data_IF_893687526199
#
_entry.id   IF_893687526199
#
_cell.length_a   1.000
_cell.length_b   1.000
_cell.length_c   1.000
_cell.angle_alpha   90.00
_cell.angle_beta   90.00
_cell.angle_gamma   90.00
#
_symmetry.space_group_name_H-M   'P 1'
#
loop_
_entity.id
_entity.type
_entity.pdbx_description
1 polymer ?
#
# COMPACT_ATOMS: atom_id res chain seq x y z
N UNK A 1 -67.30 -36.68 -18.37
CA UNK A 1 -65.25 -36.80 -17.95
C UNK A 1 -65.51 -36.62 -16.83
N UNK A 2 -65.27 -37.07 -15.93
CA UNK A 2 -65.30 -37.36 -14.13
C UNK A 2 -65.29 -36.31 -13.81
N UNK A 3 -66.06 -35.36 -13.11
CA UNK A 3 -65.52 -34.74 -12.14
C UNK A 3 -64.57 -35.09 -11.04
N UNK A 4 -64.75 -36.14 -10.51
CA UNK A 4 -63.83 -36.32 -9.45
C UNK A 4 -62.44 -36.42 -9.76
N UNK A 5 -62.00 -36.59 -10.65
CA UNK A 5 -60.71 -36.86 -11.90
C UNK A 5 -59.71 -35.40 -11.34
N UNK A 6 -60.94 -34.42 -12.26
CA UNK A 6 -60.38 -32.91 -11.52
C UNK A 6 -60.14 -32.37 -10.20
N UNK A 7 -60.63 -33.11 -9.39
CA UNK A 7 -60.84 -32.18 -8.01
C UNK A 7 -59.40 -32.93 -7.12
N UNK A 8 -58.97 -34.51 -7.62
CA UNK A 8 -57.93 -35.19 -7.04
C UNK A 8 -56.78 -34.49 -6.99
N UNK A 9 -56.52 -33.88 -8.61
CA UNK A 9 -55.41 -33.07 -9.14
C UNK A 9 -55.35 -32.00 -8.56
N UNK A 10 -56.42 -31.33 -8.23
CA UNK A 10 -56.44 -29.68 -7.88
C UNK A 10 -55.98 -30.25 -6.25
N UNK A 11 -56.24 -31.54 -5.60
CA UNK A 11 -55.82 -31.39 -4.21
C UNK A 11 -54.24 -31.12 -3.84
N UNK A 12 -54.07 -32.22 -5.09
CA UNK A 12 -52.33 -32.94 -5.60
C UNK A 12 -51.90 -31.63 -5.26
N UNK A 13 -52.32 -30.66 -6.46
CA UNK A 13 -51.99 -29.81 -6.79
C UNK A 13 -50.89 -28.90 -5.50
N UNK A 14 -52.10 -28.28 -4.69
CA UNK A 14 -52.12 -27.25 -3.95
C UNK A 14 -51.70 -28.37 -2.51
N UNK A 15 -51.34 -29.24 -2.63
CA UNK A 15 -50.38 -30.06 -1.26
C UNK A 15 -48.81 -29.53 -1.77
N UNK A 16 -48.58 -29.34 -2.73
CA UNK A 16 -47.31 -29.49 -3.59
C UNK A 16 -46.60 -27.91 -3.52
N UNK A 17 -47.85 -27.10 -3.54
CA UNK A 17 -47.91 -25.87 -3.55
C UNK A 17 -47.10 -25.91 -2.19
N UNK A 18 -47.79 -25.97 -1.33
CA UNK A 18 -47.44 -25.99 0.27
C UNK A 18 -46.16 -26.14 0.81
N UNK A 19 -46.30 -27.65 0.23
CA UNK A 19 -44.67 -28.22 0.33
C UNK A 19 -43.78 -27.50 -0.47
N UNK A 20 -43.64 -26.72 -1.19
CA UNK A 20 -42.61 -25.68 -2.09
C UNK A 20 -42.56 -24.41 -1.17
N UNK A 21 -43.89 -24.07 -0.74
CA UNK A 21 -43.60 -23.23 0.25
C UNK A 21 -43.05 -22.80 1.56
N UNK A 22 -42.79 -24.36 2.08
CA UNK A 22 -42.09 -24.50 3.38
C UNK A 22 -40.76 -24.60 3.35
N UNK A 23 -40.65 -25.05 1.67
CA UNK A 23 -39.12 -25.55 1.74
C UNK A 23 -38.34 -24.25 1.65
N UNK A 24 -38.92 -23.30 0.48
CA UNK A 24 -38.30 -21.75 0.53
C UNK A 24 -38.71 -21.06 1.81
N UNK A 25 -39.62 -21.02 2.53
CA UNK A 25 -39.28 -20.61 3.37
C UNK A 25 -38.30 -20.85 4.78
N UNK A 26 -38.14 -22.19 4.72
CA UNK A 26 -36.75 -22.54 5.39
C UNK A 26 -35.56 -22.44 5.10
N UNK A 27 -35.41 -22.55 3.59
CA UNK A 27 -34.39 -22.10 2.93
C UNK A 27 -33.58 -20.61 3.44
N UNK A 28 -35.12 -19.82 2.97
CA UNK A 28 -34.89 -17.91 3.25
C UNK A 28 -34.57 -18.42 4.90
N UNK A 29 -34.86 -18.61 5.57
CA UNK A 29 -34.77 -18.47 6.84
C UNK A 29 -32.90 -19.26 7.37
N UNK A 30 -32.80 -20.56 6.76
CA UNK A 30 -31.32 -20.95 6.34
C UNK A 30 -30.80 -19.79 6.04
N UNK A 31 -30.77 -19.19 4.99
CA UNK A 31 -29.87 -17.93 4.56
C UNK A 31 -29.64 -17.13 5.18
N UNK A 32 -30.96 -16.32 5.95
CA UNK A 32 -30.86 -15.33 6.76
C UNK A 32 -29.63 -15.72 8.02
N UNK A 33 -29.99 -16.90 8.25
CA UNK A 33 -29.29 -17.22 9.58
C UNK A 33 -27.69 -17.48 9.01
N UNK A 34 -27.51 -18.10 8.17
CA UNK A 34 -26.14 -18.26 7.00
C UNK A 34 -25.61 -16.43 7.11
N UNK A 35 -26.46 -15.69 7.20
CA UNK A 35 -26.30 -14.44 6.56
C UNK A 35 -26.05 -13.59 8.09
N UNK A 36 -26.68 -13.88 9.02
CA UNK A 36 -26.32 -13.15 10.32
C UNK A 36 -25.12 -13.93 10.78
N UNK A 37 -24.85 -15.40 10.79
CA UNK A 37 -23.78 -15.79 11.56
C UNK A 37 -22.65 -15.03 10.89
N UNK A 38 -22.42 -15.14 9.11
CA UNK A 38 -21.78 -14.41 8.51
C UNK A 38 -20.86 -12.88 8.89
N UNK A 39 -22.38 -11.87 9.06
CA UNK A 39 -22.31 -10.69 9.71
C UNK A 39 -21.52 -10.95 11.27
N UNK A 40 -21.84 -11.49 11.91
CA UNK A 40 -21.44 -11.38 13.44
C UNK A 40 -20.25 -12.17 13.33
N UNK A 41 -19.91 -13.03 12.70
CA UNK A 41 -18.07 -13.50 12.45
C UNK A 41 -17.21 -12.66 11.58
N UNK A 42 -17.71 -11.57 11.29
CA UNK A 42 -17.00 -10.77 10.50
C UNK A 42 -16.27 -9.45 11.50
N UNK A 43 -17.03 -8.90 12.80
CA UNK A 43 -16.54 -8.14 13.75
C UNK A 43 -16.05 -8.72 15.01
N UNK A 44 -15.49 -9.44 14.89
CA UNK A 44 -14.37 -10.38 15.59
C UNK A 44 -12.81 -10.69 14.97
N UNK A 45 -12.76 -10.01 14.46
CA UNK A 45 -10.97 -9.87 13.93
C UNK A 45 -11.02 -9.14 15.79
N UNK A 46 -10.03 -9.64 16.20
CA UNK A 46 -9.64 -8.88 17.71
C UNK A 46 -8.48 -8.43 17.11
N UNK A 47 -8.56 -7.08 17.00
CA UNK A 47 -7.78 -5.69 16.51
C UNK A 47 -6.77 -6.24 17.26
N UNK A 48 -5.60 -6.60 16.33
CA UNK A 48 -3.66 -7.18 17.03
C UNK A 48 -3.46 -5.75 17.58
N UNK A 49 -3.71 -5.92 18.70
CA UNK A 49 -3.00 -5.02 19.66
C UNK A 49 -1.47 -5.09 19.94
N UNK A 50 -0.44 -3.86 20.09
CA UNK A 50 0.46 -4.16 19.86
C UNK A 50 1.69 -3.51 21.25
N UNK A 51 2.30 -3.73 21.51
CA UNK A 51 3.30 -3.40 22.67
C UNK A 51 4.76 -2.57 21.52
N UNK A 52 5.48 -1.54 22.17
CA UNK A 52 6.27 -0.77 22.07
C UNK A 52 7.26 -0.58 23.11
N UNK A 53 8.29 -1.12 23.19
CA UNK A 53 9.08 -0.63 24.32
C UNK A 53 10.41 0.19 23.93
N UNK A 54 10.84 1.38 24.38
CA UNK A 54 12.22 1.26 24.26
C UNK A 54 13.53 0.47 24.66
N UNK A 55 14.34 0.02 23.85
CA UNK A 55 15.24 -0.90 23.99
C UNK A 55 16.85 -0.40 24.05
N UNK A 56 17.08 -0.09 25.40
CA UNK A 56 18.43 0.90 25.39
C UNK A 56 19.81 0.35 24.96
N UNK A 57 19.53 -1.26 25.78
CA UNK A 57 20.53 -1.97 25.80
C UNK A 57 20.92 -2.44 24.15
N UNK A 58 19.51 -2.62 23.46
CA UNK A 58 19.64 -2.81 22.32
C UNK A 58 20.09 -1.42 21.34
N UNK A 59 19.94 -0.31 21.61
CA UNK A 59 20.27 0.76 20.52
C UNK A 59 21.91 1.00 20.97
N UNK A 60 22.40 0.62 21.94
CA UNK A 60 23.81 1.67 22.94
C UNK A 60 24.76 1.13 23.30
N UNK A 61 24.72 -0.60 22.19
CA UNK A 61 26.62 -1.28 22.13
C UNK A 61 26.15 -2.18 23.89
N UNK A 62 24.88 -2.15 24.28
CA UNK A 62 24.51 -2.69 25.38
C UNK A 62 24.78 -4.46 25.18
N UNK A 63 25.68 -5.48 26.03
CA UNK A 63 26.11 -6.66 26.99
C UNK A 63 25.32 -7.71 26.15
N UNK A 64 25.15 -8.44 25.77
CA UNK A 64 24.34 -9.79 25.49
C UNK A 64 23.31 -10.33 26.53
N UNK A 65 23.44 -10.11 27.87
CA UNK A 65 23.08 -10.25 28.74
C UNK A 65 22.02 -9.07 28.92
N UNK A 66 22.14 -7.88 28.83
CA UNK A 66 21.41 -6.54 29.03
C UNK A 66 20.39 -6.89 27.86
N UNK A 67 20.70 -6.81 26.89
CA UNK A 67 20.26 -7.20 25.51
C UNK A 67 18.88 -7.81 25.53
N UNK A 68 19.36 -9.15 26.29
CA UNK A 68 18.24 -10.24 26.51
C UNK A 68 17.29 -10.51 27.33
N UNK A 69 17.75 -9.42 28.44
CA UNK A 69 17.03 -9.20 29.84
C UNK A 69 15.61 -8.20 28.85
N UNK A 70 15.98 -7.18 28.01
CA UNK A 70 14.93 -6.19 27.70
C UNK A 70 14.33 -7.10 26.44
N UNK A 71 14.83 -7.89 25.90
CA UNK A 71 13.87 -8.26 24.98
C UNK A 71 12.68 -9.14 25.49
N UNK A 72 13.91 -10.16 26.38
CA UNK A 72 12.53 -11.13 27.34
C UNK A 72 11.53 -10.32 28.05
N UNK A 73 12.17 -8.82 29.22
CA UNK A 73 11.59 -8.08 29.28
C UNK A 73 9.86 -7.79 28.37
N UNK A 74 10.00 -7.10 27.58
CA UNK A 74 9.12 -7.00 26.75
C UNK A 74 8.40 -7.91 26.50
N UNK A 75 9.21 -9.10 25.84
CA UNK A 75 8.06 -10.20 25.70
C UNK A 75 7.09 -10.89 26.63
N UNK A 76 7.41 -10.95 28.03
CA UNK A 76 6.80 -10.61 29.08
C UNK A 76 5.25 -10.06 29.32
N UNK A 77 5.65 -8.57 29.13
CA UNK A 77 4.99 -7.23 29.72
C UNK A 77 4.21 -7.85 28.78
N UNK A 78 4.38 -7.71 26.95
CA UNK A 78 3.48 -7.83 25.89
C UNK A 78 2.62 -9.00 26.01
N UNK A 79 3.25 -10.31 26.30
CA UNK A 79 2.04 -11.72 27.00
C UNK A 79 1.06 -11.09 28.11
N UNK A 80 1.48 -10.15 29.51
CA UNK A 80 0.75 -10.06 30.65
C UNK A 80 -0.18 -8.96 29.69
N UNK A 81 -0.34 -8.02 28.87
CA UNK A 81 -1.35 -7.02 28.96
C UNK A 81 -1.75 -7.68 27.27
N UNK A 82 -1.52 -8.86 26.71
CA UNK A 82 -2.29 -9.53 25.61
C UNK A 82 -2.10 -8.91 24.11
N UNK A 83 -0.74 -8.27 24.43
CA UNK A 83 -0.14 -7.67 22.84
C UNK A 83 1.11 -8.24 22.36
N UNK A 84 1.25 -8.17 21.03
CA UNK A 84 2.51 -8.11 20.09
C UNK A 84 3.62 -7.01 20.37
N UNK A 85 5.02 -7.84 20.59
CA UNK A 85 5.31 -7.07 20.92
C UNK A 85 6.78 -6.56 19.56
N UNK A 86 6.95 -5.36 19.76
CA UNK A 86 6.90 -4.76 17.99
C UNK A 86 8.32 -4.09 18.31
N UNK A 87 9.35 -4.35 17.38
CA UNK A 87 10.77 -3.21 17.26
C UNK A 87 10.49 -2.63 15.89
N UNK A 88 10.37 -1.42 16.26
CA UNK A 88 9.83 -0.27 14.65
C UNK A 88 11.62 0.50 14.44
N UNK A 89 12.65 0.09 15.37
CA UNK A 89 13.78 1.08 14.52
C UNK A 89 14.25 -0.45 13.59
N UNK A 90 15.11 0.03 12.71
CA UNK A 90 15.63 -0.95 11.49
C UNK A 90 16.97 -1.38 12.08
N UNK A 91 17.65 -0.46 12.93
CA UNK A 91 18.95 -0.59 13.19
C UNK A 91 19.08 -1.78 14.28
N UNK A 92 17.27 -1.79 15.26
CA UNK A 92 17.69 -2.38 16.18
C UNK A 92 17.18 -4.21 15.98
N UNK A 93 16.55 -3.96 13.97
CA UNK A 93 16.22 -5.24 13.61
C UNK A 93 17.33 -6.27 13.17
N UNK A 94 18.71 -5.22 12.98
CA UNK A 94 19.72 -6.03 12.21
C UNK A 94 20.54 -6.55 13.23
N UNK A 95 20.78 -5.86 14.67
CA UNK A 95 21.21 -6.33 16.13
C UNK A 95 20.13 -7.24 16.20
N UNK A 96 18.90 -7.59 16.34
CA UNK A 96 17.91 -8.57 16.74
C UNK A 96 18.46 -9.91 15.60
N UNK A 97 18.48 -9.37 14.44
CA UNK A 97 19.12 -10.78 13.59
C UNK A 97 20.26 -11.40 13.90
N UNK A 98 21.10 -10.28 14.26
CA UNK A 98 22.57 -11.16 14.71
C UNK A 98 22.65 -11.78 15.88
N UNK A 99 21.40 -11.22 17.08
CA UNK A 99 21.26 -11.49 18.33
C UNK A 99 20.74 -13.54 18.29
N UNK A 100 19.75 -13.30 17.06
CA UNK A 100 19.04 -14.59 16.57
C UNK A 100 19.97 -15.96 16.16
N UNK A 101 21.07 -15.64 15.94
CA UNK A 101 22.02 -16.48 15.51
C UNK A 101 22.47 -17.34 16.80
N UNK A 102 22.35 -16.28 18.11
CA UNK A 102 22.93 -17.07 19.34
C UNK A 102 21.64 -17.54 19.86
N UNK A 103 20.58 -17.03 19.66
CA UNK A 103 18.96 -17.26 20.17
C UNK A 103 18.01 -17.35 18.97
N UNK A 104 18.12 -18.49 18.51
CA UNK A 104 17.17 -18.67 17.01
C UNK A 104 15.25 -18.54 17.28
N UNK A 105 14.85 -18.55 18.61
CA UNK A 105 13.71 -18.48 18.67
C UNK A 105 13.29 -16.77 19.36
N UNK A 106 14.03 -15.80 19.47
CA UNK A 106 14.24 -14.55 19.89
C UNK A 106 13.18 -13.32 18.99
N UNK A 107 13.64 -13.85 17.78
CA UNK A 107 13.33 -13.37 16.05
C UNK A 107 11.68 -13.31 16.26
N UNK A 108 11.29 -14.43 16.39
CA UNK A 108 9.42 -15.34 16.08
C UNK A 108 8.99 -14.48 17.12
N UNK A 109 9.56 -13.98 18.17
CA UNK A 109 8.55 -13.19 18.93
C UNK A 109 8.08 -11.92 18.64
N UNK A 110 8.98 -11.29 17.66
CA UNK A 110 8.74 -10.00 17.12
C UNK A 110 8.30 -9.93 15.71
N UNK A 111 7.03 -8.83 15.89
CA UNK A 111 6.71 -8.94 14.24
C UNK A 111 7.66 -7.63 13.77
N UNK A 112 7.64 -7.77 12.77
CA UNK A 112 8.51 -6.22 11.73
C UNK A 112 6.86 -5.63 11.31
N UNK A 113 6.66 -4.36 11.72
CA UNK A 113 5.95 -3.61 11.52
C UNK A 113 6.33 -2.54 11.04
N UNK A 114 6.94 -1.47 9.84
CA UNK A 114 6.55 -0.87 9.61
C UNK A 114 5.73 0.63 9.62
N UNK A 115 5.06 0.80 11.19
CA UNK A 115 4.36 1.59 11.29
C UNK A 115 4.86 2.59 12.22
N UNK A 116 5.38 3.38 12.06
CA UNK A 116 6.71 4.45 12.38
C UNK A 116 5.52 5.49 12.94
N UNK A 117 4.70 5.75 12.42
CA UNK A 117 3.46 6.75 12.59
C UNK A 117 1.82 6.42 12.42
N UNK A 118 1.55 5.43 11.96
CA UNK A 118 -0.05 4.93 11.72
C UNK A 118 -0.37 3.38 11.94
N UNK A 119 0.59 2.69 13.23
CA UNK A 119 0.17 1.56 13.67
C UNK A 119 -1.11 1.29 14.05
N UNK A 120 -2.09 2.04 14.75
CA UNK A 120 -3.14 2.61 14.98
C UNK A 120 -4.65 3.25 14.19
N UNK A 121 -4.10 3.29 13.13
CA UNK A 121 -4.93 3.86 11.92
C UNK A 121 -5.19 3.05 10.94
N UNK A 122 -6.96 2.68 11.18
CA UNK A 122 -7.10 1.87 9.87
C UNK A 122 -7.07 2.57 8.39
N UNK A 123 -6.40 1.75 7.63
CA UNK A 123 -5.92 1.66 6.15
C UNK A 123 -7.11 2.87 5.69
N UNK A 124 -8.51 2.84 5.88
CA UNK A 124 -9.79 3.85 5.30
C UNK A 124 -9.85 5.05 5.69
N UNK A 125 -8.81 5.11 7.18
CA UNK A 125 -8.50 6.53 7.91
C UNK A 125 -7.47 7.06 7.77
N UNK A 126 -6.40 6.86 7.49
CA UNK A 126 -5.45 6.81 6.38
C UNK A 126 -5.64 7.74 5.27
N UNK A 127 -6.29 6.46 4.12
CA UNK A 127 -6.52 7.13 3.15
C UNK A 127 -7.76 8.33 2.67
N UNK A 128 -8.60 8.30 3.67
CA UNK A 128 -9.80 9.51 4.10
C UNK A 128 -8.66 10.52 4.24
N UNK A 129 -7.64 10.57 5.38
CA UNK A 129 -6.77 11.74 5.85
C UNK A 129 -6.14 12.36 4.63
N UNK A 130 -5.54 11.62 4.60
CA UNK A 130 -4.73 12.03 2.47
C UNK A 130 -5.35 12.28 1.42
N UNK A 131 -6.62 11.69 1.51
CA UNK A 131 -7.62 11.64 -0.09
C UNK A 131 -7.55 13.54 -0.16
N UNK A 132 -7.09 13.70 -1.77
CA UNK A 132 -7.74 15.27 -2.26
C UNK A 132 -8.55 16.23 -2.02
N UNK A 133 -8.77 17.34 -1.66
CA UNK A 133 -9.62 18.29 -2.16
C UNK A 133 -10.56 18.00 -3.28
N UNK A 134 -11.47 18.25 -3.71
CA UNK A 134 -12.01 18.52 -5.07
C UNK A 134 -10.82 19.07 -6.09
N UNK A 135 -10.65 20.37 -5.30
CA UNK A 135 -9.68 21.21 -6.35
C UNK A 135 -8.47 20.37 -6.73
N UNK A 136 -7.60 19.26 -5.38
CA UNK A 136 -6.41 18.71 -6.43
C UNK A 136 -6.86 17.24 -6.75
N UNK A 137 -7.80 16.86 -6.36
CA UNK A 137 -8.82 15.63 -7.77
C UNK A 137 -8.56 16.36 -8.87
N UNK A 138 -9.47 17.70 -9.22
CA UNK A 138 -9.70 18.02 -10.66
C UNK A 138 -8.36 18.37 -11.23
N UNK A 139 -7.50 18.90 -10.67
CA UNK A 139 -6.14 19.27 -10.94
C UNK A 139 -5.37 17.95 -11.43
N UNK A 140 -5.52 17.08 -10.55
CA UNK A 140 -4.91 14.94 -10.52
C UNK A 140 -5.44 14.92 -12.24
N UNK A 141 -6.92 15.18 -12.03
CA UNK A 141 -7.56 14.29 -13.28
C UNK A 141 -7.47 15.10 -14.47
N UNK A 142 -7.60 16.25 -14.79
CA UNK A 142 -7.77 17.14 -15.92
C UNK A 142 -7.03 17.98 -16.23
N UNK A 143 -5.63 18.41 -15.05
CA UNK A 143 -4.35 19.33 -15.37
C UNK A 143 -3.03 19.27 -15.27
N UNK A 144 -2.68 18.02 -14.85
CA UNK A 144 -1.11 17.77 -14.62
C UNK A 144 -1.06 16.66 -16.18
N UNK A 145 -1.67 16.24 -16.73
CA UNK A 145 -1.47 15.50 -18.34
C UNK A 145 -2.45 15.92 -19.28
N UNK A 146 -3.04 17.12 -19.67
CA UNK A 146 -3.86 17.41 -20.23
C UNK A 146 -3.88 17.13 -21.87
N UNK A 147 -2.91 16.74 -22.36
CA UNK A 147 -2.79 16.03 -23.54
C UNK A 147 -2.83 14.20 -23.75
N UNK A 148 -2.40 13.84 -22.80
CA UNK A 148 -2.50 12.37 -22.23
C UNK A 148 -3.38 11.87 -21.19
N UNK A 149 -4.76 12.23 -21.25
CA UNK A 149 -5.59 11.63 -20.17
C UNK A 149 -5.37 10.25 -19.67
N UNK A 150 -5.25 10.01 -18.90
CA UNK A 150 -4.46 8.74 -18.29
C UNK A 150 -5.83 7.60 -18.06
N UNK A 151 -5.25 6.66 -18.54
CA UNK A 151 -6.67 5.75 -19.04
C UNK A 151 -6.86 4.59 -17.46
N UNK A 152 -7.41 4.24 -16.71
CA UNK A 152 -7.25 3.11 -15.24
C UNK A 152 -6.92 1.44 -16.08
N UNK A 153 -7.02 1.08 -17.40
CA UNK A 153 -7.10 0.27 -18.17
C UNK A 153 -5.31 -0.23 -18.36
N UNK A 154 -4.80 0.74 -18.14
CA UNK A 154 -3.30 1.10 -18.29
C UNK A 154 -2.73 0.75 -17.30
N UNK A 155 -0.83 -0.01 -17.07
CA UNK A 155 -0.48 -0.36 -16.39
C UNK A 155 0.75 1.50 -16.23
N UNK A 156 0.24 2.13 -15.04
CA UNK A 156 0.80 3.35 -14.93
C UNK A 156 1.78 3.15 -13.72
N UNK A 157 2.97 3.19 -13.83
CA UNK A 157 3.82 3.76 -12.97
C UNK A 157 4.35 5.28 -13.02
N UNK A 158 4.62 5.59 -11.75
CA UNK A 158 4.63 7.31 -11.28
C UNK A 158 5.36 7.14 -10.21
N UNK A 159 6.61 8.17 -10.80
CA UNK A 159 8.03 8.69 -10.47
C UNK A 159 7.78 9.57 -10.25
N UNK A 160 8.61 9.77 -8.70
CA UNK A 160 8.36 10.90 -7.75
C UNK A 160 9.71 11.30 -7.47
N UNK A 161 10.07 12.41 -8.49
CA UNK A 161 12.10 13.04 -8.21
C UNK A 161 12.12 14.35 -7.33
N UNK A 162 12.05 14.31 -6.27
CA UNK A 162 12.24 15.65 -5.65
C UNK A 162 13.35 16.65 -5.90
N UNK A 163 13.83 17.36 -6.00
CA UNK A 163 15.53 18.57 -6.66
C UNK A 163 15.45 19.61 -5.52
N UNK A 164 14.09 20.70 -5.97
CA UNK A 164 14.17 22.07 -5.97
C UNK A 164 14.76 22.27 -4.43
N UNK A 165 13.81 22.62 -3.52
CA UNK A 165 14.63 22.99 -2.41
C UNK A 165 15.82 21.82 -1.66
N UNK A 166 16.19 20.74 -2.41
CA UNK A 166 16.60 20.26 -1.58
C UNK A 166 18.24 19.82 -1.82
N UNK A 167 18.24 20.69 -3.45
CA UNK A 167 19.89 20.79 -3.73
C UNK A 167 20.62 21.54 -2.98
N UNK A 168 20.17 22.41 -1.49
CA UNK A 168 20.49 22.95 -0.78
C UNK A 168 20.50 22.94 0.49
N UNK A 169 19.62 22.02 0.83
CA UNK A 169 19.40 21.34 1.96
C UNK A 169 20.56 20.43 2.35
N UNK A 170 21.10 20.67 3.53
CA UNK A 170 21.84 19.73 4.37
C UNK A 170 21.48 18.36 5.26
N UNK A 171 20.03 18.64 5.15
CA UNK A 171 19.40 17.15 5.57
C UNK A 171 18.97 16.56 4.64
N UNK A 172 18.34 16.97 3.82
CA UNK A 172 17.84 16.50 2.53
C UNK A 172 18.83 16.29 1.11
N UNK A 173 18.93 14.62 0.37
CA UNK A 173 19.38 14.93 -0.94
C UNK A 173 18.06 14.70 -1.99
N UNK A 174 18.56 15.54 -2.64
CA UNK A 174 17.92 15.58 -3.81
C UNK A 174 18.44 14.46 -4.43
N UNK A 175 17.04 14.09 -5.76
CA UNK A 175 17.15 13.11 -6.48
C UNK A 175 18.33 13.06 -7.25
N UNK A 176 18.62 12.03 -7.64
CA UNK A 176 19.94 11.60 -8.67
C UNK A 176 19.12 11.11 -10.24
N UNK A 177 19.70 11.62 -11.36
CA UNK A 177 19.39 11.40 -12.45
C UNK A 177 19.54 10.23 -12.87
N UNK A 178 20.64 9.44 -12.85
CA UNK A 178 21.18 8.46 -12.75
C UNK A 178 20.35 7.57 -12.17
N UNK A 179 20.70 7.22 -10.59
CA UNK A 179 19.87 6.85 -9.95
C UNK A 179 17.96 7.20 -10.93
N UNK A 180 17.47 7.38 -10.90
CA UNK A 180 15.77 7.74 -11.59
C UNK A 180 15.99 7.47 -12.82
N UNK A 181 16.81 7.13 -13.22
CA UNK A 181 16.98 6.50 -15.23
C UNK A 181 16.87 5.21 -14.63
N UNK A 182 18.06 4.53 -14.24
CA UNK A 182 18.39 3.38 -14.25
C UNK A 182 17.01 2.63 -13.23
N UNK A 183 16.15 3.32 -12.04
CA UNK A 183 15.19 2.64 -11.29
C UNK A 183 14.26 3.27 -12.15
N UNK A 184 13.94 3.63 -13.37
CA UNK A 184 12.97 3.83 -13.87
C UNK A 184 12.86 2.83 -14.62
N UNK A 185 14.02 2.16 -15.77
CA UNK A 185 13.92 1.45 -16.71
C UNK A 185 14.08 0.06 -15.94
N UNK A 186 14.71 -0.52 -14.82
CA UNK A 186 14.54 -1.69 -13.84
C UNK A 186 12.94 -2.08 -13.51
N UNK A 187 12.24 -0.76 -13.33
CA UNK A 187 10.94 -0.84 -12.98
C UNK A 187 9.73 -1.05 -13.95
N UNK A 188 9.77 -0.41 -15.36
CA UNK A 188 9.45 -0.72 -16.55
C UNK A 188 9.29 -2.34 -16.70
N UNK A 189 10.81 -2.85 -17.32
CA UNK A 189 11.08 -4.05 -17.40
C UNK A 189 10.36 -5.24 -16.77
N UNK A 190 10.57 -5.00 -14.98
CA UNK A 190 9.97 -6.06 -14.20
C UNK A 190 8.62 -5.44 -14.46
N UNK A 191 7.82 -4.51 -14.90
CA UNK A 191 6.57 -4.33 -15.13
C UNK A 191 5.96 -4.93 -16.01
N UNK A 192 6.83 -4.96 -17.26
CA UNK A 192 6.54 -5.82 -18.46
C UNK A 192 6.99 -7.67 -18.12
N UNK A 193 7.57 -7.73 -17.26
CA UNK A 193 7.66 -9.33 -17.20
C UNK A 193 6.84 -9.64 -16.24
N UNK A 194 6.09 -8.78 -15.66
CA UNK A 194 4.66 -9.35 -14.27
C UNK A 194 3.38 -9.27 -14.71
N UNK A 195 3.09 -8.05 -15.80
CA UNK A 195 1.64 -7.53 -16.03
C UNK A 195 1.58 -7.90 -17.35
N UNK A 196 0.69 -7.84 -18.11
CA UNK A 196 0.52 -7.79 -19.76
C UNK A 196 -0.09 -7.15 -20.20
N UNK A 197 -0.14 -5.85 -19.17
CA UNK A 197 -0.57 -4.19 -19.65
C UNK A 197 0.45 -3.31 -20.19
N UNK A 198 0.38 -2.58 -21.03
CA UNK A 198 1.06 -1.85 -20.97
C UNK A 198 1.62 -1.03 -20.48
N UNK A 199 3.14 -0.58 -19.87
CA UNK A 199 3.34 0.33 -19.29
C UNK A 199 3.17 1.74 -19.21
N UNK A 200 2.96 2.56 -18.42
CA UNK A 200 3.04 4.38 -18.86
C UNK A 200 3.47 4.54 -18.09
N UNK A 201 4.89 5.60 -18.25
CA UNK A 201 5.18 6.11 -17.24
C UNK A 201 4.97 7.67 -16.71
N UNK A 202 4.73 8.20 -15.71
CA UNK A 202 4.29 9.94 -15.50
C UNK A 202 5.32 10.12 -14.18
N UNK A 203 6.72 11.62 -14.26
CA UNK A 203 6.71 11.94 -13.71
C UNK A 203 6.70 12.97 -13.44
N UNK A 204 6.61 12.78 -12.26
CA UNK A 204 6.32 14.29 -11.26
C UNK A 204 7.80 14.82 -10.40
N UNK A 205 7.91 15.67 -10.75
CA UNK A 205 8.94 17.37 -10.14
C UNK A 205 8.73 18.31 -9.71
N UNK A 206 9.38 19.06 -8.55
CA UNK A 206 8.65 20.20 -8.08
C UNK A 206 10.29 21.19 -8.92
N UNK A 207 10.87 20.81 -10.36
CA UNK A 207 11.60 21.27 -11.24
C UNK A 207 11.59 20.38 -12.09
N UNK A 208 10.35 20.85 -13.34
CA UNK A 208 10.01 20.54 -14.33
C UNK A 208 11.21 20.60 -15.57
N UNK A 209 12.06 21.53 -15.60
CA UNK A 209 13.10 21.84 -16.98
C UNK A 209 14.05 20.77 -16.62
N UNK A 210 14.25 20.64 -15.02
CA UNK A 210 15.63 19.83 -15.12
C UNK A 210 14.97 18.02 -14.88
N UNK A 211 13.67 17.72 -14.75
CA UNK A 211 13.59 16.54 -15.28
C UNK A 211 13.23 16.01 -16.75
N UNK A 212 13.00 16.89 -16.98
CA UNK A 212 12.89 16.75 -18.96
C UNK A 212 14.00 16.17 -18.90
N UNK A 213 14.95 17.39 -18.87
CA UNK A 213 16.53 17.67 -19.27
C UNK A 213 17.54 16.21 -18.76
N UNK A 214 17.64 16.06 -17.89
CA UNK A 214 18.12 15.18 -17.17
C UNK A 214 17.63 13.57 -16.88
N UNK A 215 16.79 13.80 -16.87
CA UNK A 215 15.86 12.24 -16.95
C UNK A 215 15.53 11.31 -18.38
N UNK A 216 14.15 12.83 -18.67
CA UNK A 216 13.62 12.11 -19.42
C UNK A 216 14.17 12.04 -21.03
N UNK A 217 14.59 13.58 -21.58
CA UNK A 217 16.03 13.26 -22.73
C UNK A 217 16.98 12.25 -22.89
N UNK A 218 17.80 12.06 -21.41
CA UNK A 218 18.76 10.98 -21.67
C UNK A 218 17.68 9.30 -21.33
N UNK A 219 16.78 9.26 -20.98
CA UNK A 219 15.87 8.01 -20.86
C UNK A 219 15.79 8.00 -22.41
N UNK A 220 15.19 8.81 -22.90
CA UNK A 220 14.84 8.53 -24.61
C UNK A 220 15.90 8.05 -25.37
N UNK A 221 17.12 8.71 -25.59
CA UNK A 221 18.08 8.50 -25.76
C UNK A 221 18.62 7.39 -25.62
N UNK A 222 18.63 7.06 -24.47
CA UNK A 222 19.33 4.92 -24.32
C UNK A 222 18.50 4.24 -25.32
N UNK A 223 17.26 4.50 -25.62
CA UNK A 223 16.48 3.24 -26.31
C UNK A 223 16.31 2.29 -25.62
N UNK A 224 16.23 2.58 -24.00
CA UNK A 224 15.99 1.84 -23.32
C UNK A 224 14.60 0.76 -23.10
N UNK A 225 13.50 1.33 -23.85
CA UNK A 225 12.86 0.71 -23.52
C UNK A 225 11.48 1.82 -24.70
N UNK A 226 10.65 1.04 -25.24
CA UNK A 226 9.51 2.22 -25.99
C UNK A 226 8.45 2.74 -25.03
N UNK A 227 8.54 3.15 -24.06
CA UNK A 227 7.54 3.59 -22.66
C UNK A 227 8.65 4.94 -22.77
N UNK A 228 7.73 6.15 -23.37
CA UNK A 228 7.80 6.93 -23.86
C UNK A 228 7.18 7.86 -22.10
N UNK A 229 7.89 8.37 -20.87
CA UNK A 229 7.50 8.93 -19.95
C UNK A 229 7.32 10.44 -19.96
N UNK A 230 5.80 10.68 -19.30
CA UNK A 230 5.31 12.11 -19.55
C UNK A 230 5.70 12.96 -18.08
N UNK A 231 6.51 14.13 -18.33
CA UNK A 231 6.16 15.01 -17.02
C UNK A 231 5.02 15.68 -16.44
N UNK A 232 4.77 15.52 -15.58
CA UNK A 232 3.28 16.36 -15.02
C UNK A 232 3.50 17.93 -15.08
N UNK A 233 2.80 18.69 -15.90
CA UNK A 233 2.77 20.09 -15.78
C UNK A 233 2.63 20.88 -14.54
N UNK A 234 3.70 21.86 -14.68
CA UNK A 234 3.86 22.62 -13.32
C UNK A 234 3.29 23.81 -13.66
N UNK A 235 2.45 24.83 -12.88
CA UNK A 235 1.83 25.92 -13.10
C UNK A 235 1.17 26.75 -11.89
N UNK A 236 1.32 28.01 -11.81
CA UNK A 236 1.36 28.64 -10.35
C UNK A 236 0.05 28.33 -9.94
N UNK A 237 -0.62 28.22 -8.47
CA UNK A 237 -1.76 27.62 -8.12
C UNK A 237 -2.08 26.18 -8.06
N UNK A 238 -0.78 25.12 -8.45
CA UNK A 238 -0.89 23.79 -8.13
C UNK A 238 -0.99 23.59 -7.36
N UNK A 239 -2.22 22.88 -6.67
CA UNK A 239 -2.08 22.14 -5.27
C UNK A 239 -0.92 21.42 -4.82
N UNK A 240 -0.26 21.50 -3.73
CA UNK A 240 0.74 20.35 -3.32
C UNK A 240 0.41 19.33 -3.09
N UNK A 241 -0.86 18.94 -3.36
CA UNK A 241 -1.02 17.47 -3.22
C UNK A 241 -1.67 16.96 -4.79
N UNK A 242 -1.91 17.46 -5.60
CA UNK A 242 -1.81 17.21 -6.79
C UNK A 242 -1.56 16.11 -7.26
N UNK A 243 -0.37 15.92 -7.53
CA UNK A 243 0.78 14.77 -8.14
C UNK A 243 0.19 13.50 -6.94
N UNK A 244 0.04 13.44 -5.79
CA UNK A 244 -0.60 12.92 -4.93
C UNK A 244 -1.69 12.09 -5.28
N UNK A 245 -2.27 13.06 -5.43
CA UNK A 245 -4.18 12.64 -5.74
C UNK A 245 -4.03 11.69 -7.20
N UNK A 246 -3.39 12.27 -8.19
CA UNK A 246 -2.75 11.52 -9.28
C UNK A 246 -2.69 10.08 -9.11
N UNK A 247 -1.80 10.17 -8.07
CA UNK A 247 -0.76 8.88 -7.70
C UNK A 247 -2.05 7.34 -7.24
N UNK A 248 -2.36 8.04 -6.25
CA UNK A 248 -3.46 7.28 -5.58
C UNK A 248 -4.51 7.20 -6.63
N UNK A 249 -5.07 7.74 -7.72
CA UNK A 249 -6.25 6.96 -8.46
C UNK A 249 -5.96 6.35 -9.87
N UNK A 250 -4.59 6.89 -10.36
CA UNK A 250 -4.40 6.25 -11.41
C UNK A 250 -2.91 5.23 -11.34
N UNK A 251 -2.43 5.15 -10.57
CA UNK A 251 -0.87 4.88 -11.15
C UNK A 251 -1.09 3.21 -9.61
N UNK A 252 -0.62 2.20 -10.48
CA UNK A 252 -0.49 0.85 -10.01
C UNK A 252 1.26 0.13 -9.34
N UNK A 253 2.25 1.08 -9.99
CA UNK A 253 3.43 1.30 -9.28
C UNK A 253 3.94 2.80 -8.96
N UNK A 254 4.51 2.85 -7.96
CA UNK A 254 5.11 4.22 -7.50
C UNK A 254 6.68 4.00 -7.02
N UNK A 255 7.72 4.64 -7.86
CA UNK A 255 8.94 5.00 -7.58
C UNK A 255 9.27 6.48 -7.11
N UNK A 256 10.29 6.26 -5.88
CA UNK A 256 10.47 7.23 -5.08
C UNK A 256 12.03 7.23 -5.08
N UNK A 257 12.75 8.82 -5.45
CA UNK A 257 14.11 8.92 -5.78
C UNK A 257 14.51 10.17 -4.94
N UNK A 258 13.60 10.89 -3.99
CA UNK A 258 14.45 11.59 -3.17
C UNK A 258 13.71 11.25 -1.89
N UNK A 259 14.49 10.03 -1.19
CA UNK A 259 13.97 9.37 -0.22
C UNK A 259 13.93 10.06 0.94
N UNK A 260 14.49 11.09 1.48
CA UNK A 260 14.56 11.89 2.31
C UNK A 260 12.94 12.71 2.68
N UNK A 261 12.44 12.83 1.59
CA UNK A 261 11.03 13.89 0.95
C UNK A 261 9.84 13.30 2.35
N UNK A 262 9.89 14.21 3.69
CA UNK A 262 9.38 13.39 4.50
C UNK A 262 7.71 13.85 4.34
N UNK A 263 6.77 14.42 3.31
CA UNK A 263 5.71 14.10 2.68
C UNK A 263 5.60 12.58 2.19
N UNK A 264 6.06 12.24 1.88
CA UNK A 264 6.08 11.07 0.82
C UNK A 264 6.54 9.55 1.37
N UNK A 265 6.88 9.63 2.60
CA UNK A 265 7.47 8.07 2.77
C UNK A 265 6.35 7.29 3.55
N UNK A 266 5.79 7.64 5.18
CA UNK A 266 5.18 7.25 5.74
C UNK A 266 3.90 6.90 4.67
N UNK A 267 3.23 7.54 4.08
CA UNK A 267 1.80 7.94 3.85
C UNK A 267 1.65 6.82 2.31
N UNK A 268 2.56 6.71 1.48
CA UNK A 268 2.77 5.84 0.12
C UNK A 268 2.66 4.35 0.69
N UNK A 269 3.65 3.85 2.00
CA UNK A 269 3.70 3.00 2.49
C UNK A 269 2.02 1.94 2.73
N UNK A 270 1.41 2.79 3.40
CA UNK A 270 -0.11 2.38 3.93
C UNK A 270 -1.23 2.73 2.73
N UNK A 271 -0.79 3.12 1.41
CA UNK A 271 -1.58 3.74 0.59
C UNK A 271 -1.78 2.77 -0.89
N UNK A 272 -0.71 2.30 -1.22
CA UNK A 272 -0.19 1.41 -2.17
C UNK A 272 -0.35 -0.21 -1.83
N UNK A 273 -0.41 -0.35 -0.48
CA UNK A 273 -0.39 -2.00 -0.11
C UNK A 273 -1.83 -2.68 -0.50
N UNK A 274 -3.05 -1.85 -1.38
CA UNK A 274 -4.26 -1.48 -1.38
C UNK A 274 -4.89 -2.06 -2.66
N UNK A 275 -4.16 -2.43 -3.59
CA UNK A 275 -4.99 -2.42 -5.04
C UNK A 275 -4.83 -3.80 -5.73
N UNK A 276 -3.45 -4.42 -5.53
CA UNK A 276 -2.59 -5.20 -6.23
C UNK A 276 -1.14 -5.93 -5.09
N UNK A 277 -1.29 -7.20 -5.66
CA UNK A 277 0.01 -8.08 -5.20
C UNK A 277 1.50 -7.57 -5.75
N UNK A 278 1.67 -6.67 -6.08
CA UNK A 278 2.78 -5.65 -6.77
C UNK A 278 3.55 -5.05 -5.67
N UNK A 279 5.03 -5.96 -5.48
CA UNK A 279 6.68 -5.67 -4.97
C UNK A 279 6.53 -4.16 -5.16
N UNK A 280 7.17 -3.25 -3.74
CA UNK A 280 7.50 -2.45 -3.85
C UNK A 280 9.83 -2.73 -4.11
N UNK A 281 10.26 -1.44 -5.06
CA UNK A 281 11.31 -1.17 -5.22
C UNK A 281 11.47 0.23 -4.67
N UNK A 282 12.19 0.11 -2.72
CA UNK A 282 12.40 1.60 -2.70
C UNK A 282 13.80 1.23 -2.31
N UNK A 283 14.33 2.10 -2.55
CA UNK A 283 15.43 2.22 -2.53
C UNK A 283 16.85 0.94 -2.48
N UNK A 284 17.61 0.74 -3.88
CA UNK A 284 18.78 0.39 -3.54
C UNK A 284 19.56 1.15 -2.78
N UNK A 285 20.30 1.03 -2.09
CA UNK A 285 21.54 1.94 -1.40
C UNK A 285 22.78 1.04 -2.34
N UNK A 286 23.19 2.52 -3.19
CA UNK A 286 24.72 1.91 -2.69
C UNK A 286 25.54 1.81 -1.65
N UNK A 287 26.12 0.94 -1.55
CA UNK A 287 27.18 0.45 -0.64
C UNK A 287 27.86 1.01 -0.95
#
# INVERSE_FOLDING_TARGET
MNAAHIQRNYLKASCWSILLATFVGVYLLVSIFQFSNKSLKNNNAAEERCLVGSLHAMGDGGGIGNVMFELVGLIAIAQEVKRIPVILDPSLLDRLNEISTYFPYIRSRFQRKSFKYFWNLGRAEVLRAVSGSERATFVATERLFPKNRSRRQQLNICVHARRGDFTDSTMHLPSSAEFTIAAMHFLIEKAKSEDSRSPHAYVFSDNVDWAEQNIIEPYLTTNASDVVPLVASNFIGKPPNAEWEFSRLYCDRVLLTGASSFVFYDVIYHILHATFEHRYYTSIYNL
#
